data_IF_335372383411
#
_entry.id   IF_335372383411
#
_cell.length_a   1.000
_cell.length_b   1.000
_cell.length_c   1.000
_cell.angle_alpha   90.00
_cell.angle_beta   90.00
_cell.angle_gamma   90.00
#
_symmetry.space_group_name_H-M   'P 1'
#
loop_
_entity.id
_entity.type
_entity.pdbx_description
1 polymer ?
#
# COMPACT_ATOMS: atom_id res chain seq x y z
N UNK A 1 30.20 16.66 -9.69
CA UNK A 1 30.44 15.89 -8.56
C UNK A 1 30.00 14.59 -8.75
N UNK A 2 29.88 13.54 -9.08
CA UNK A 2 29.57 12.33 -9.42
C UNK A 2 29.34 11.28 -7.53
N UNK A 3 28.15 11.41 -7.58
CA UNK A 3 27.91 11.11 -6.37
C UNK A 3 27.31 9.60 -5.95
N UNK A 4 26.81 8.68 -7.38
CA UNK A 4 26.90 7.15 -7.43
C UNK A 4 27.75 6.46 -6.84
N UNK A 5 29.15 6.92 -6.41
CA UNK A 5 29.34 5.84 -5.06
C UNK A 5 29.30 6.26 -3.58
N UNK A 6 28.61 6.87 -3.51
CA UNK A 6 28.27 6.93 -1.72
C UNK A 6 26.59 6.24 -1.73
N UNK A 7 26.20 5.95 -3.09
CA UNK A 7 24.73 5.15 -2.55
C UNK A 7 24.97 3.55 -2.48
N UNK A 8 24.19 3.01 -1.52
CA UNK A 8 24.05 1.56 -1.05
C UNK A 8 23.59 0.74 -2.26
N UNK A 9 23.98 -0.31 -2.15
CA UNK A 9 23.80 -1.14 -3.55
C UNK A 9 22.43 -1.49 -3.57
N UNK A 10 21.44 -1.24 -2.63
CA UNK A 10 19.96 -1.44 -2.90
C UNK A 10 18.79 -0.37 -2.90
N UNK A 11 20.10 0.80 -3.57
CA UNK A 11 19.64 2.05 -4.33
C UNK A 11 18.66 1.69 -5.42
N UNK A 12 18.98 0.51 -6.28
CA UNK A 12 18.26 0.35 -7.73
C UNK A 12 16.87 -0.45 -6.96
N UNK A 13 16.56 -0.83 -6.25
CA UNK A 13 15.45 -1.62 -5.48
C UNK A 13 14.08 -0.62 -5.38
N UNK A 14 14.68 0.73 -4.92
CA UNK A 14 13.93 1.72 -4.78
C UNK A 14 12.77 2.17 -5.98
N UNK A 15 11.59 2.22 -5.78
CA UNK A 15 10.96 1.81 -7.03
C UNK A 15 9.90 3.26 -6.81
N UNK A 16 9.99 4.51 -7.72
CA UNK A 16 9.62 5.51 -7.75
C UNK A 16 7.73 4.77 -8.52
N UNK A 17 7.32 5.89 -7.18
CA UNK A 17 5.60 5.79 -7.49
C UNK A 17 5.43 6.55 -8.67
N UNK A 18 4.59 6.15 -9.68
CA UNK A 18 4.10 6.83 -10.69
C UNK A 18 3.18 7.66 -10.10
N UNK A 19 2.35 7.38 -9.28
CA UNK A 19 1.31 8.41 -8.93
C UNK A 19 1.66 9.35 -8.06
N UNK A 20 2.96 9.21 -7.94
CA UNK A 20 3.62 10.61 -7.16
C UNK A 20 4.39 11.55 -7.93
N UNK A 21 4.96 10.77 -9.35
CA UNK A 21 5.28 11.56 -10.41
C UNK A 21 4.90 12.21 -10.76
N UNK A 22 3.46 11.87 -11.54
CA UNK A 22 1.94 12.89 -11.46
C UNK A 22 1.94 13.76 -11.41
N UNK A 23 1.78 13.85 -9.93
CA UNK A 23 1.57 15.16 -8.94
C UNK A 23 2.58 15.78 -8.83
N UNK A 24 3.82 15.37 -8.79
CA UNK A 24 4.98 16.64 -8.91
C UNK A 24 5.03 17.32 -9.98
N UNK A 25 4.49 16.97 -11.19
CA UNK A 25 4.63 17.64 -12.36
C UNK A 25 3.35 18.34 -12.71
N UNK A 26 2.06 18.42 -12.02
CA UNK A 26 0.82 18.57 -12.40
C UNK A 26 0.00 19.57 -10.86
N UNK A 27 -0.35 20.80 -11.49
CA UNK A 27 -1.63 20.90 -10.16
C UNK A 27 -2.39 20.44 -10.49
N UNK A 28 -2.99 19.59 -9.49
CA UNK A 28 -4.30 18.78 -9.07
C UNK A 28 -5.59 19.40 -9.28
N UNK A 29 -5.44 21.29 -9.06
CA UNK A 29 -6.51 22.07 -8.73
C UNK A 29 -7.23 22.68 -9.63
N UNK A 30 -6.24 22.61 -11.11
CA UNK A 30 -6.50 23.10 -12.36
C UNK A 30 -7.14 21.87 -13.37
N UNK A 31 -6.31 20.45 -12.98
CA UNK A 31 -7.15 19.55 -13.61
C UNK A 31 -8.64 18.54 -13.36
N UNK A 32 -8.86 17.64 -13.60
CA UNK A 32 -10.02 16.74 -13.17
C UNK A 32 -9.08 15.62 -12.68
N UNK A 33 -8.61 15.66 -11.39
CA UNK A 33 -8.10 13.90 -11.14
C UNK A 33 -8.64 13.05 -10.25
N UNK A 34 -8.55 11.73 -11.50
CA UNK A 34 -9.28 10.85 -10.97
C UNK A 34 -7.78 9.88 -9.73
N UNK A 35 -6.94 9.99 -10.19
CA UNK A 35 -5.19 9.47 -9.61
C UNK A 35 -5.35 9.17 -8.53
N UNK A 36 -5.54 10.51 -7.88
CA UNK A 36 -4.90 10.28 -6.31
C UNK A 36 -6.12 9.29 -5.57
N UNK A 37 -5.25 8.28 -4.32
CA UNK A 37 -6.17 7.99 -3.16
C UNK A 37 -6.47 8.74 -2.15
N UNK A 38 -6.58 9.99 -2.01
CA UNK A 38 -6.84 10.80 -1.36
C UNK A 38 -8.37 10.84 -1.18
N UNK A 39 -8.71 10.81 0.64
CA UNK A 39 -10.32 10.88 1.10
C UNK A 39 -10.86 12.15 0.56
N UNK A 40 -12.41 12.62 0.19
CA UNK A 40 -12.87 14.13 0.07
C UNK A 40 -12.60 14.73 1.24
N UNK A 41 -12.52 16.06 0.90
CA UNK A 41 -11.86 17.21 2.21
C UNK A 41 -13.13 17.90 3.01
N UNK A 42 -14.50 17.44 2.57
CA UNK A 42 -15.63 17.32 3.38
C UNK A 42 -15.88 15.89 4.18
N UNK A 43 -15.43 15.12 3.87
CA UNK A 43 -15.11 14.22 5.01
C UNK A 43 -14.50 14.21 6.49
N UNK A 44 -13.33 15.58 6.63
CA UNK A 44 -12.65 15.88 7.26
C UNK A 44 -13.72 16.19 8.69
N UNK A 45 -13.58 16.18 10.10
CA UNK A 45 -13.93 16.79 11.01
C UNK A 45 -13.82 18.12 11.60
N UNK A 46 -13.25 18.79 10.58
CA UNK A 46 -12.45 20.22 10.76
C UNK A 46 -13.20 20.90 12.14
N UNK A 47 -14.30 20.83 11.75
CA UNK A 47 -15.26 21.21 13.15
C UNK A 47 -14.80 21.38 14.45
N UNK A 48 -14.40 19.85 14.66
CA UNK A 48 -14.18 19.00 16.44
C UNK A 48 -12.86 19.28 16.24
N UNK A 49 -11.40 19.58 15.26
CA UNK A 49 -10.37 19.72 15.91
C UNK A 49 -10.28 20.23 16.78
N UNK A 50 -10.83 21.87 16.65
CA UNK A 50 -10.28 22.78 17.75
C UNK A 50 -10.69 22.18 19.41
N UNK A 51 -11.97 21.92 19.26
CA UNK A 51 -12.33 21.52 20.51
C UNK A 51 -11.68 19.82 21.06
N UNK A 52 -11.13 18.95 20.49
CA UNK A 52 -10.67 17.84 20.56
C UNK A 52 -9.07 18.15 20.93
N UNK A 53 -8.30 19.32 20.49
CA UNK A 53 -7.19 19.83 20.62
C UNK A 53 -7.41 20.80 22.08
N UNK A 54 -8.49 20.96 22.57
CA UNK A 54 -8.29 21.98 24.05
C UNK A 54 -8.31 20.85 24.58
N UNK A 55 -9.21 19.33 24.69
CA UNK A 55 -9.37 18.69 25.82
C UNK A 55 -8.26 17.87 25.82
N UNK A 56 -7.55 17.71 24.62
CA UNK A 56 -6.16 16.86 24.96
C UNK A 56 -4.96 17.72 25.53
N UNK A 57 -5.55 19.26 25.44
CA UNK A 57 -4.22 19.61 26.03
C UNK A 57 -4.48 19.88 27.69
N UNK A 58 -5.46 20.34 27.65
CA UNK A 58 -6.15 20.66 29.15
C UNK A 58 -6.06 18.81 29.97
N UNK A 59 -6.08 17.52 29.21
CA UNK A 59 -6.21 16.84 29.77
C UNK A 59 -4.41 16.24 29.95
N UNK A 60 -3.94 16.18 29.12
CA UNK A 60 -2.27 15.29 29.13
C UNK A 60 -1.51 16.58 29.54
N UNK A 61 -1.97 17.80 28.71
CA UNK A 61 -0.49 18.83 29.22
C UNK A 61 0.82 18.58 28.29
N UNK A 62 1.94 18.53 29.33
CA UNK A 62 3.38 18.80 28.60
C UNK A 62 3.65 17.22 28.09
N UNK A 63 2.58 16.46 28.38
CA UNK A 63 2.70 14.59 28.33
C UNK A 63 2.48 14.56 27.12
N UNK A 64 1.83 15.32 26.07
CA UNK A 64 1.04 15.19 25.06
C UNK A 64 2.15 15.76 23.66
N UNK A 65 3.21 16.50 24.36
CA UNK A 65 4.11 17.53 23.76
C UNK A 65 5.87 16.27 23.89
N UNK A 66 5.68 15.49 24.70
CA UNK A 66 6.78 14.93 24.89
C UNK A 66 6.72 13.83 24.60
N UNK A 67 7.96 12.99 24.01
CA UNK A 67 7.94 11.57 23.78
C UNK A 67 7.34 10.51 24.45
N UNK A 68 6.76 9.66 23.56
CA UNK A 68 6.12 8.67 24.20
C UNK A 68 6.49 7.21 23.92
N UNK A 69 5.59 6.32 24.20
CA UNK A 69 6.32 4.96 24.12
C UNK A 69 6.22 4.94 22.55
N UNK A 70 7.34 3.57 21.93
CA UNK A 70 7.45 3.31 20.89
C UNK A 70 6.38 2.54 19.82
N UNK A 71 5.43 1.70 21.62
CA UNK A 71 4.14 1.43 20.69
C UNK A 71 2.80 2.10 20.74
N UNK A 72 3.38 3.03 21.22
CA UNK A 72 2.12 4.23 21.27
C UNK A 72 1.51 4.44 22.42
N UNK A 73 0.95 5.49 22.45
CA UNK A 73 -0.07 6.00 23.56
C UNK A 73 -0.90 5.22 24.30
N UNK A 74 -1.16 4.23 25.29
CA UNK A 74 -1.95 3.85 26.46
C UNK A 74 -3.11 4.05 25.42
N UNK A 75 -3.81 5.06 26.07
CA UNK A 75 -5.02 5.93 25.50
C UNK A 75 -5.68 5.23 24.35
N UNK A 76 -4.93 5.48 23.04
CA UNK A 76 -5.16 5.41 21.94
C UNK A 76 -4.85 3.43 21.75
N UNK A 77 -4.29 2.76 22.00
CA UNK A 77 -4.04 1.52 22.25
C UNK A 77 -5.38 0.95 23.09
N UNK A 78 -5.45 1.20 23.52
CA UNK A 78 -7.14 0.76 24.23
C UNK A 78 -7.98 1.18 23.85
N UNK A 79 -8.65 2.43 23.49
CA UNK A 79 -9.49 2.24 22.15
C UNK A 79 -9.83 1.59 21.04
N UNK A 80 -8.60 1.29 20.07
CA UNK A 80 -7.95 0.25 19.43
C UNK A 80 -8.31 -1.24 19.31
N UNK A 81 -8.01 -1.40 20.96
CA UNK A 81 -8.15 -2.87 21.18
C UNK A 81 -9.81 -2.95 21.61
N UNK A 82 -10.03 -1.98 22.11
CA UNK A 82 -11.75 -1.93 22.11
C UNK A 82 -12.66 -2.52 21.39
N UNK A 83 -12.17 -1.62 20.43
CA UNK A 83 -12.86 -1.80 18.56
C UNK A 83 -12.63 -2.89 18.12
N UNK A 84 -11.55 -3.55 18.03
CA UNK A 84 -11.04 -4.53 17.63
C UNK A 84 -11.44 -5.87 18.61
N UNK A 85 -11.89 -5.73 19.73
CA UNK A 85 -12.42 -7.05 20.98
C UNK A 85 -10.63 -7.88 20.74
N UNK A 86 -9.63 -7.02 21.21
CA UNK A 86 -8.37 -8.10 20.93
C UNK A 86 -7.67 -7.52 22.77
N UNK A 87 -6.58 -8.42 23.10
CA UNK A 87 -6.02 -7.59 23.98
C UNK A 87 -4.66 -6.59 23.56
N UNK A 88 -4.66 -5.03 24.56
CA UNK A 88 -4.08 -4.18 24.03
C UNK A 88 -2.66 -4.50 23.74
N UNK A 89 -1.89 -5.37 24.26
CA UNK A 89 -0.43 -6.37 24.03
C UNK A 89 -0.49 -6.33 22.84
N UNK A 90 -1.67 -6.47 21.97
CA UNK A 90 -1.88 -6.92 20.78
C UNK A 90 -1.76 -5.80 19.82
N UNK A 91 -1.75 -4.92 19.99
CA UNK A 91 -2.16 -3.49 19.40
C UNK A 91 -0.60 -2.95 19.58
N UNK A 92 -0.14 -2.23 17.97
CA UNK A 92 1.02 -1.38 17.89
C UNK A 92 0.30 -0.15 16.87
N UNK A 93 1.07 1.09 17.48
CA UNK A 93 0.82 1.86 16.60
C UNK A 93 1.56 2.23 15.49
N UNK A 94 1.85 3.05 14.53
CA UNK A 94 2.41 3.52 13.54
C UNK A 94 2.16 4.60 12.77
N UNK A 95 3.26 4.92 11.96
CA UNK A 95 3.10 6.05 11.21
C UNK A 95 2.45 5.78 9.66
N UNK A 96 0.99 5.44 10.28
CA UNK A 96 0.10 4.75 9.50
C UNK A 96 0.46 4.04 8.57
N UNK A 97 -0.97 3.31 8.14
CA UNK A 97 -0.01 1.52 7.55
C UNK A 97 1.12 1.51 6.79
N UNK A 98 1.09 2.42 5.99
CA UNK A 98 2.53 2.46 4.80
C UNK A 98 3.93 2.28 5.50
N UNK A 99 4.09 2.51 6.89
CA UNK A 99 5.07 1.91 7.94
C UNK A 99 4.73 0.76 7.89
N UNK A 100 3.45 0.38 8.48
CA UNK A 100 3.18 -1.40 8.81
C UNK A 100 3.19 -2.02 7.90
N UNK A 101 3.53 -1.73 6.61
CA UNK A 101 3.81 -2.63 5.43
C UNK A 101 5.06 -2.48 5.35
N UNK A 102 5.56 -1.60 5.31
CA UNK A 102 7.11 -1.32 5.56
C UNK A 102 8.13 -2.43 6.53
N UNK A 103 7.48 -2.13 7.65
CA UNK A 103 7.76 -2.47 9.20
C UNK A 103 8.01 -4.35 8.81
N UNK A 104 6.98 -4.70 8.32
CA UNK A 104 6.42 -6.31 8.03
C UNK A 104 7.43 -6.89 7.24
N UNK A 105 7.77 -5.51 6.08
CA UNK A 105 9.18 -6.18 5.53
C UNK A 105 10.48 -6.45 5.86
N UNK A 106 10.74 -5.37 6.56
CA UNK A 106 12.06 -5.59 7.26
C UNK A 106 12.12 -6.42 8.11
N UNK A 107 10.82 -6.53 8.91
CA UNK A 107 11.19 -8.08 9.92
C UNK A 107 10.97 -9.50 9.50
N UNK A 108 10.66 -9.32 8.17
CA UNK A 108 10.17 -10.69 7.81
C UNK A 108 10.61 -11.37 6.28
N UNK A 109 11.59 -10.09 5.82
CA UNK A 109 12.07 -10.23 4.46
C UNK A 109 13.46 -10.28 4.54
N UNK A 110 14.30 -11.53 4.53
CA UNK A 110 15.46 -11.46 3.58
C UNK A 110 15.53 -11.02 2.12
N UNK A 111 16.77 -10.58 1.03
CA UNK A 111 16.27 -10.46 -0.18
C UNK A 111 16.35 -11.82 -1.02
N UNK A 112 15.45 -11.85 -1.69
CA UNK A 112 14.76 -13.13 -2.36
C UNK A 112 13.84 -13.84 -1.90
N UNK A 113 13.67 -14.16 -0.67
CA UNK A 113 12.15 -14.60 0.02
C UNK A 113 10.95 -13.79 -0.93
N UNK A 114 9.90 -14.96 -0.93
CA UNK A 114 8.39 -14.53 -1.54
C UNK A 114 7.52 -14.06 -0.99
N UNK A 115 6.87 -12.93 -1.39
CA UNK A 115 5.42 -12.45 -0.76
C UNK A 115 4.47 -12.94 -1.85
N UNK A 116 3.38 -13.50 -1.62
CA UNK A 116 2.13 -13.58 -2.33
C UNK A 116 1.37 -12.59 -2.29
N UNK A 117 0.85 -11.92 -3.30
CA UNK A 117 0.22 -10.59 -3.39
C UNK A 117 -0.94 -10.72 -4.04
N UNK A 118 -2.40 -10.72 -3.34
CA UNK A 118 -3.26 -10.47 -4.51
C UNK A 118 -3.10 -9.64 -5.66
N UNK A 119 -3.64 -10.14 -6.67
CA UNK A 119 -2.99 -8.91 -7.98
C UNK A 119 -4.81 -8.46 -8.44
N UNK A 120 -4.66 -7.32 -8.97
CA UNK A 120 -3.43 -5.85 -8.83
C UNK A 120 -2.85 -5.97 -7.39
N UNK A 121 -1.99 -5.77 -7.37
CA UNK A 121 -1.53 -5.08 -5.60
C UNK A 121 -1.33 -3.71 -5.38
N UNK A 122 -1.26 -3.30 -4.36
CA UNK A 122 -0.88 -1.61 -3.92
C UNK A 122 0.37 -1.38 -4.23
N UNK A 123 0.08 -0.48 -4.77
CA UNK A 123 1.60 0.17 -5.14
C UNK A 123 2.72 0.52 -4.00
N UNK A 124 2.15 0.99 -2.53
CA UNK A 124 3.03 0.97 -1.67
C UNK A 124 3.74 -0.16 -1.04
N UNK A 125 3.04 -1.16 -1.54
CA UNK A 125 3.31 -2.80 -0.83
C UNK A 125 4.10 -2.81 -2.00
N UNK A 126 4.54 -2.74 -3.07
CA UNK A 126 5.26 -3.24 -4.01
C UNK A 126 6.59 -2.27 -4.05
N UNK A 127 6.31 -1.16 -3.53
CA UNK A 127 7.35 -0.54 -3.13
C UNK A 127 8.15 -0.65 -1.79
N UNK A 128 7.65 -1.32 -1.08
CA UNK A 128 8.15 -1.44 -0.22
C UNK A 128 8.88 -3.08 -0.15
N UNK A 129 8.24 -4.04 -0.47
CA UNK A 129 8.66 -5.12 -0.64
C UNK A 129 10.21 -5.41 -1.28
N UNK A 130 10.25 -4.76 -2.81
CA UNK A 130 11.06 -4.35 -3.41
C UNK A 130 12.05 -3.38 -2.86
N UNK A 131 12.43 -3.14 -2.23
CA UNK A 131 12.83 -1.99 -1.26
C UNK A 131 13.78 -3.20 -0.25
N UNK A 132 13.40 -4.42 -0.04
CA UNK A 132 13.49 -5.52 0.67
C UNK A 132 14.76 -6.64 -0.42
N UNK A 133 14.25 -6.46 -1.52
CA UNK A 133 14.61 -6.91 -2.57
C UNK A 133 13.99 -8.41 -2.64
N UNK A 134 12.68 -8.26 -1.97
CA UNK A 134 11.99 -9.71 -2.03
C UNK A 134 11.57 -10.03 -3.62
N UNK A 135 10.86 -11.27 -3.90
CA UNK A 135 9.99 -11.37 -4.83
C UNK A 135 8.56 -11.53 -4.83
N UNK A 136 7.99 -10.47 -5.72
CA UNK A 136 6.23 -10.39 -5.31
C UNK A 136 6.01 -11.20 -6.33
N UNK A 137 5.14 -12.80 -6.11
CA UNK A 137 4.15 -13.89 -6.91
C UNK A 137 2.89 -13.56 -6.96
N UNK A 138 2.17 -13.21 -7.84
CA UNK A 138 0.70 -13.14 -7.92
C UNK A 138 0.38 -14.63 -7.45
N UNK A 139 -0.80 -14.20 -6.28
CA UNK A 139 -1.81 -15.04 -5.63
C UNK A 139 -2.54 -16.37 -6.69
N UNK A 140 -2.79 -15.73 -7.94
CA UNK A 140 -3.22 -16.38 -8.63
C UNK A 140 -2.52 -17.11 -9.93
N UNK A 141 -1.09 -16.92 -9.88
CA UNK A 141 -0.17 -17.41 -10.58
C UNK A 141 0.62 -18.75 -9.36
N UNK A 142 0.37 -18.54 -8.50
CA UNK A 142 1.21 -19.28 -7.68
C UNK A 142 -0.06 -20.64 -7.62
N UNK A 143 -1.41 -20.64 -7.49
CA UNK A 143 -2.61 -21.53 -7.48
C UNK A 143 -2.11 -22.37 -8.50
N UNK A 144 -2.28 -21.74 -9.97
CA UNK A 144 -2.17 -22.38 -10.76
C UNK A 144 -1.27 -22.83 -11.36
N UNK A 145 0.31 -23.35 -10.54
CA UNK A 145 1.26 -23.84 -10.79
C UNK A 145 2.28 -22.91 -11.39
N UNK A 146 2.06 -22.18 -11.84
CA UNK A 146 2.84 -21.02 -12.94
C UNK A 146 4.15 -20.46 -11.98
N UNK A 147 4.03 -20.28 -10.37
CA UNK A 147 5.02 -19.30 -9.85
C UNK A 147 5.75 -19.77 -9.05
N UNK A 148 6.37 -20.79 -9.14
CA UNK A 148 7.26 -21.31 -7.97
C UNK A 148 8.67 -22.11 -8.43
N UNK A 149 7.71 -22.64 -9.25
CA UNK A 149 8.21 -24.30 -9.66
C UNK A 149 9.50 -24.14 -10.93
N UNK A 150 9.16 -22.81 -11.47
CA UNK A 150 9.88 -22.39 -12.57
C UNK A 150 11.58 -21.81 -12.19
N UNK A 151 11.92 -20.89 -10.84
CA UNK A 151 12.80 -20.38 -10.17
C UNK A 151 13.71 -21.08 -9.44
N UNK A 152 13.66 -22.10 -8.90
CA UNK A 152 14.48 -22.77 -8.37
C UNK A 152 16.16 -22.53 -8.95
N UNK A 153 16.18 -22.37 -10.20
CA UNK A 153 17.67 -22.88 -11.22
C UNK A 153 17.99 -21.34 -11.87
N UNK A 154 18.81 -20.38 -11.27
CA UNK A 154 19.50 -19.58 -11.61
C UNK A 154 18.83 -18.16 -12.07
N UNK A 155 19.37 -17.36 -11.86
CA UNK A 155 19.44 -15.72 -12.10
C UNK A 155 18.25 -14.74 -11.61
N UNK A 156 18.10 -14.22 -10.93
CA UNK A 156 16.99 -12.78 -10.49
C UNK A 156 16.84 -12.33 -11.80
N UNK A 157 15.56 -12.31 -12.41
CA UNK A 157 15.40 -11.78 -13.09
C UNK A 157 15.15 -10.03 -13.17
N UNK A 158 15.97 -9.58 -14.15
CA UNK A 158 15.92 -8.06 -14.21
C UNK A 158 14.90 -7.60 -13.67
N UNK A 159 14.82 -6.94 -12.72
CA UNK A 159 13.43 -6.53 -12.36
C UNK A 159 13.06 -5.36 -13.82
N UNK A 160 11.63 -5.38 -13.80
CA UNK A 160 11.05 -5.24 -15.64
C UNK A 160 11.49 -3.36 -15.54
N UNK A 161 12.79 -3.25 -15.64
CA UNK A 161 13.58 -2.29 -15.80
C UNK A 161 13.05 -2.03 -17.15
N UNK A 162 12.89 -0.40 -17.07
CA UNK A 162 13.24 0.85 -17.59
C UNK A 162 12.27 0.98 -19.52
N UNK A 163 12.10 -0.10 -19.72
CA UNK A 163 11.47 -0.44 -20.87
C UNK A 163 10.46 0.74 -21.67
N UNK A 164 9.29 0.64 -20.90
CA UNK A 164 8.07 1.17 -21.16
C UNK A 164 7.86 2.67 -20.46
N UNK A 165 8.61 3.34 -19.72
CA UNK A 165 8.09 4.75 -19.04
C UNK A 165 8.68 5.54 -20.07
N UNK A 166 7.44 6.18 -20.51
CA UNK A 166 7.84 7.04 -21.37
C UNK A 166 9.09 8.03 -20.89
N UNK A 167 9.98 8.30 -21.76
CA UNK A 167 10.95 9.04 -21.88
C UNK A 167 10.70 10.47 -21.38
N UNK A 168 9.56 11.15 -21.44
CA UNK A 168 8.63 12.02 -21.16
C UNK A 168 8.45 12.38 -19.31
N UNK A 169 7.98 11.09 -18.75
CA UNK A 169 7.69 11.06 -17.59
C UNK A 169 9.17 10.82 -16.25
N UNK A 170 10.35 10.38 -16.80
CA UNK A 170 11.86 10.04 -16.22
C UNK A 170 12.90 11.56 -16.97
N UNK A 171 12.28 11.95 -16.39
CA UNK A 171 13.63 13.49 -16.84
C UNK A 171 15.04 13.11 -16.04
N UNK A 172 15.87 11.96 -16.14
CA UNK A 172 16.79 11.44 -15.84
C UNK A 172 18.05 10.73 -16.56
N UNK A 173 18.86 12.07 -16.72
CA UNK A 173 19.90 11.16 -17.70
C UNK A 173 20.40 9.49 -17.51
N UNK A 174 20.45 8.02 -17.77
CA UNK A 174 20.69 7.26 -17.74
C UNK A 174 22.33 7.20 -17.17
N UNK A 175 22.40 6.34 -16.99
CA UNK A 175 23.74 5.96 -15.56
C UNK A 175 24.25 5.10 -16.69
N UNK A 176 25.68 5.32 -17.08
CA UNK A 176 26.09 4.10 -17.46
C UNK A 176 26.58 2.64 -17.16
N UNK A 177 25.85 1.88 -17.57
CA UNK A 177 26.65 0.04 -17.38
C UNK A 177 27.79 0.05 -16.16
N UNK A 178 27.86 -0.69 -15.82
CA UNK A 178 29.19 -1.16 -14.78
C UNK A 178 29.30 -2.20 -15.37
N UNK A 179 30.82 -2.54 -15.82
CA UNK A 179 31.05 -3.69 -15.31
C UNK A 179 31.74 -4.39 -14.22
N UNK A 180 31.02 -5.87 -13.69
CA UNK A 180 31.15 -6.48 -12.59
C UNK A 180 32.39 -6.10 -12.16
N UNK A 181 32.42 -6.39 -10.60
CA UNK A 181 33.65 -6.35 -10.38
C UNK A 181 35.09 -7.56 -10.67
N UNK A 182 35.58 -7.38 -11.30
CA UNK A 182 37.12 -7.63 -10.93
C UNK A 182 37.48 -8.34 -9.64
N UNK A 183 37.77 -9.74 -9.92
CA UNK A 183 37.95 -10.29 -8.54
C UNK A 183 39.57 -9.67 -8.19
N UNK A 184 39.34 -8.83 -6.93
CA UNK A 184 40.66 -8.31 -6.20
C UNK A 184 41.40 -9.71 -5.33
N UNK A 185 42.97 -9.98 -5.87
CA UNK A 185 43.73 -10.82 -5.29
C UNK A 185 44.29 -10.69 -4.06
N UNK A 186 43.26 -12.13 -3.39
CA UNK A 186 43.72 -12.12 -1.41
C UNK A 186 45.14 -12.35 -1.60
N UNK A 187 45.71 -11.03 -0.94
CA UNK A 187 47.45 -10.91 -0.57
C UNK A 187 47.32 -11.80 0.97
N UNK A 188 48.09 -12.52 0.87
CA UNK A 188 48.00 -13.50 2.66
C UNK A 188 49.14 -12.83 2.84
N UNK A 189 48.95 -11.94 4.27
CA UNK A 189 49.03 -11.44 5.29
C UNK A 189 49.88 -13.07 6.29
N UNK A 190 50.50 -12.98 6.30
CA UNK A 190 51.11 -14.49 7.12
C UNK A 190 51.36 -13.94 8.52
N UNK A 191 50.36 -13.85 10.08
CA UNK A 191 50.96 -13.69 10.96
C UNK A 191 51.30 -14.81 11.65
N UNK A 192 52.60 -15.10 12.16
CA UNK A 192 53.16 -16.29 12.74
C UNK A 192 52.61 -16.97 14.08
N UNK A 193 51.59 -17.66 14.32
CA UNK A 193 51.25 -18.16 15.01
C UNK A 193 49.82 -19.64 14.56
N UNK A 194 50.96 -20.79 14.91
CA UNK A 194 49.66 -21.80 13.96
C UNK A 194 48.51 -22.01 14.59
N UNK A 195 47.71 -21.76 14.19
CA UNK A 195 46.03 -22.45 14.56
C UNK A 195 45.59 -22.64 13.12
N UNK A 196 45.77 -24.00 12.58
CA UNK A 196 44.57 -24.45 11.33
C UNK A 196 43.31 -24.17 12.16
N UNK A 197 42.00 -23.37 11.31
CA UNK A 197 41.09 -23.79 11.67
C UNK A 197 40.24 -22.40 11.09
N UNK A 198 40.51 -22.52 9.74
CA UNK A 198 39.41 -21.24 9.21
C UNK A 198 38.66 -22.48 8.83
N UNK A 199 37.64 -22.59 10.22
CA UNK A 199 36.25 -23.00 9.25
C UNK A 199 35.40 -21.60 8.63
N UNK A 200 35.51 -21.93 7.42
CA UNK A 200 34.42 -21.32 6.36
C UNK A 200 33.55 -21.51 6.55
N UNK A 201 32.82 -20.44 7.61
CA UNK A 201 31.54 -20.05 7.33
C UNK A 201 30.98 -19.75 5.84
N UNK A 202 30.37 -21.07 5.52
CA UNK A 202 29.61 -21.25 4.36
C UNK A 202 28.30 -20.61 5.18
N UNK A 203 28.62 -18.76 4.56
CA UNK A 203 27.13 -18.10 4.99
C UNK A 203 26.09 -19.32 3.72
N UNK A 204 25.61 -20.19 3.88
CA UNK A 204 24.33 -20.41 3.08
C UNK A 204 23.50 -19.62 3.28
N UNK A 205 23.08 -19.00 2.01
CA UNK A 205 22.35 -18.14 2.41
C UNK A 205 20.78 -19.20 1.94
N UNK A 206 20.37 -18.58 3.14
CA UNK A 206 18.76 -19.80 3.55
C UNK A 206 17.94 -19.44 1.92
N UNK A 207 17.52 -20.55 1.42
CA UNK A 207 16.99 -20.98 0.38
C UNK A 207 15.68 -20.10 0.29
N UNK A 208 15.55 -19.30 -0.36
CA UNK A 208 14.32 -18.30 -0.62
C UNK A 208 13.21 -18.82 -0.09
N UNK A 209 11.90 -18.75 0.89
CA UNK A 209 11.06 -18.82 1.63
C UNK A 209 9.57 -17.93 1.23
N UNK A 210 8.77 -18.81 1.12
CA UNK A 210 7.46 -18.29 1.09
C UNK A 210 7.23 -17.50 2.67
N UNK A 211 7.26 -16.06 3.11
CA UNK A 211 7.24 -15.56 4.53
C UNK A 211 5.89 -14.96 4.38
N UNK A 212 5.02 -14.42 3.70
CA UNK A 212 4.03 -14.45 4.05
C UNK A 212 2.97 -13.63 2.89
N UNK A 213 1.49 -13.84 3.31
CA UNK A 213 0.42 -13.28 1.87
C UNK A 213 -0.30 -12.10 1.90
N UNK A 214 0.36 -11.29 1.13
CA UNK A 214 -0.07 -9.43 0.86
C UNK A 214 -1.21 -9.55 0.76
N UNK A 215 -2.07 -9.30 1.38
CA UNK A 215 -3.70 -8.71 0.85
C UNK A 215 -4.30 -7.90 1.25
N UNK A 216 -5.76 -6.71 0.60
CA UNK A 216 -6.34 -5.84 0.53
C UNK A 216 -7.89 -6.32 0.65
N UNK A 217 -8.07 -7.23 2.04
CA UNK A 217 -9.64 -7.81 1.37
C UNK A 217 -10.80 -7.33 1.72
N UNK A 218 -10.65 -6.12 1.86
CA UNK A 218 -11.88 -5.01 2.36
C UNK A 218 -11.73 -3.80 0.92
N UNK A 219 -12.70 -3.71 -0.22
CA UNK A 219 -12.40 -2.16 -1.04
C UNK A 219 -11.09 -2.39 -1.54
N UNK A 220 -10.44 -3.17 -1.96
CA UNK A 220 -8.98 -3.53 -2.39
C UNK A 220 -9.12 -2.61 -3.02
N UNK A 221 -7.67 -1.48 -2.98
CA UNK A 221 -6.68 -1.00 -4.03
C UNK A 221 -5.65 -1.43 -5.04
N UNK A 222 -6.02 -1.83 -6.12
CA UNK A 222 -6.50 -0.44 -6.57
C UNK A 222 -8.28 -0.73 -7.02
N UNK A 223 -9.00 -2.11 -7.21
CA UNK A 223 -10.01 -2.76 -7.53
C UNK A 223 -11.26 -2.55 -7.42
N UNK A 224 -11.04 -1.90 -6.14
CA UNK A 224 -12.61 -2.07 -5.50
C UNK A 224 -13.26 -3.07 -4.76
N UNK A 225 -12.74 -4.31 -4.98
CA UNK A 225 -13.18 -5.76 -4.47
C UNK A 225 -13.29 -6.26 -3.61
N UNK A 226 -14.24 -6.56 -2.85
CA UNK A 226 -14.06 -7.04 -1.28
C UNK A 226 -14.23 -8.81 -1.54
N UNK A 227 -12.72 -9.19 -0.87
CA UNK A 227 -13.12 -10.82 -1.04
C UNK A 227 -14.58 -10.94 0.13
N UNK A 228 -15.15 -12.40 -0.34
CA UNK A 228 -15.78 -12.94 0.08
C UNK A 228 -15.58 -13.64 1.27
N UNK A 229 -16.12 -14.48 2.00
CA UNK A 229 -15.65 -15.30 3.73
C UNK A 229 -15.01 -16.76 2.80
N UNK A 230 -15.50 -17.04 1.77
CA UNK A 230 -14.83 -18.77 1.48
C UNK A 230 -13.44 -18.22 1.07
N UNK A 231 -13.09 -17.22 -0.06
CA UNK A 231 -12.22 -16.63 -0.67
C UNK A 231 -11.17 -16.17 0.70
N UNK A 232 -11.57 -15.89 1.87
CA UNK A 232 -10.72 -15.55 3.03
C UNK A 232 -10.75 -16.85 3.81
N UNK A 233 -11.03 -17.88 4.18
CA UNK A 233 -11.17 -19.38 4.09
C UNK A 233 -9.94 -19.68 3.24
N UNK A 234 -9.97 -19.53 2.32
CA UNK A 234 -9.22 -20.27 1.01
C UNK A 234 -7.77 -19.88 1.69
N UNK A 235 -7.17 -18.56 1.65
CA UNK A 235 -6.23 -17.91 1.81
C UNK A 235 -5.57 -18.24 3.15
N UNK A 236 -6.35 -18.83 4.37
CA UNK A 236 -6.02 -19.00 5.88
C UNK A 236 -6.00 -20.66 5.42
N UNK A 237 -6.61 -21.04 5.16
CA UNK A 237 -6.39 -22.64 4.49
C UNK A 237 -4.75 -23.22 4.08
N UNK A 238 -4.24 -22.11 2.77
CA UNK A 238 -3.32 -21.80 1.78
C UNK A 238 -1.97 -21.48 2.76
N UNK A 239 -2.13 -20.18 3.64
CA UNK A 239 -1.25 -19.95 4.83
C UNK A 239 -1.19 -20.74 5.99
N UNK A 240 -1.46 -21.53 6.02
CA UNK A 240 -1.55 -22.56 6.95
C UNK A 240 -0.48 -24.04 6.23
N UNK A 241 -0.60 -23.96 5.09
CA UNK A 241 -0.28 -25.22 4.11
C UNK A 241 1.21 -24.99 3.95
N UNK A 242 1.49 -23.70 3.59
CA UNK A 242 2.62 -23.32 3.50
C UNK A 242 3.48 -22.47 4.43
N UNK A 243 2.81 -22.51 5.88
CA UNK A 243 3.45 -22.28 6.95
C UNK A 243 4.00 -20.96 6.79
N UNK A 244 3.15 -20.09 6.65
CA UNK A 244 3.47 -18.93 6.19
C UNK A 244 2.42 -17.93 7.32
N UNK A 245 3.14 -16.09 7.16
CA UNK A 245 2.44 -15.17 7.53
C UNK A 245 0.83 -15.30 6.78
N UNK A 246 -0.16 -13.80 7.24
CA UNK A 246 -0.81 -13.48 6.44
C UNK A 246 -0.77 -11.48 7.03
N UNK A 247 -0.35 -10.65 6.15
CA UNK A 247 -0.45 -9.29 6.29
C UNK A 247 -1.87 -8.91 5.95
N UNK A 248 -2.89 -8.73 6.34
CA UNK A 248 -4.28 -8.15 6.20
C UNK A 248 -3.78 -6.48 6.29
N UNK A 249 -4.10 -5.63 5.51
CA UNK A 249 -3.61 -4.32 4.71
C UNK A 249 -5.68 -4.19 5.10
N UNK A 250 -6.34 -3.29 5.93
CA UNK A 250 -7.64 -3.14 5.95
C UNK A 250 -7.83 -1.37 6.19
N UNK A 251 -7.61 -0.73 5.35
CA UNK A 251 -7.46 0.71 5.99
C UNK A 251 -8.66 1.45 4.93
N UNK A 252 -9.54 0.45 4.76
CA UNK A 252 -11.04 0.50 3.89
C UNK A 252 -12.29 0.53 4.52
N UNK A 253 -11.64 -0.88 5.35
CA UNK A 253 -12.75 -1.79 5.91
C UNK A 253 -13.93 -0.74 6.27
N UNK A 254 -14.24 -0.07 7.29
CA UNK A 254 -15.10 0.75 7.55
C UNK A 254 -15.71 2.10 6.82
N UNK A 255 -15.22 1.55 5.52
CA UNK A 255 -15.94 2.56 4.76
C UNK A 255 -16.40 1.63 3.73
N UNK A 256 -17.55 0.81 4.36
CA UNK A 256 -18.53 0.33 3.55
C UNK A 256 -19.89 1.10 3.62
N UNK A 257 -20.74 1.53 2.18
CA UNK A 257 -21.73 1.85 2.25
C UNK A 257 -22.96 0.49 1.70
N UNK A 258 -22.74 -0.48 1.43
CA UNK A 258 -23.89 -1.21 1.07
C UNK A 258 -22.98 -3.20 1.33
N UNK A 259 -24.07 -3.77 1.47
CA UNK A 259 -23.47 -5.13 1.91
C UNK A 259 -23.30 -5.38 3.24
N UNK A 260 -23.25 -6.39 4.02
CA UNK A 260 -22.67 -7.00 4.84
C UNK A 260 -21.28 -6.83 5.50
N UNK A 261 -20.63 -6.63 6.70
CA UNK A 261 -19.61 -6.87 6.75
C UNK A 261 -19.01 -8.19 6.69
N UNK A 262 -17.85 -8.45 6.17
CA UNK A 262 -16.99 -10.01 5.85
C UNK A 262 -15.95 -10.01 7.63
N UNK A 263 -16.36 -11.28 7.60
CA UNK A 263 -15.34 -11.86 9.05
C UNK A 263 -13.91 -11.22 8.18
N UNK A 264 -12.79 -10.64 9.51
CA UNK A 264 -11.65 -10.68 8.97
C UNK A 264 -10.67 -11.73 8.90
N UNK A 265 -9.24 -11.61 8.23
CA UNK A 265 -8.56 -13.05 8.47
C UNK A 265 -7.93 -12.67 9.17
N UNK A 266 -7.79 -12.04 10.04
CA UNK A 266 -7.53 -12.24 11.26
C UNK A 266 -8.65 -12.43 13.01
N UNK A 267 -9.64 -12.22 12.68
CA UNK A 267 -10.67 -13.06 13.07
C UNK A 267 -10.55 -14.40 12.89
N UNK A 268 -10.43 -15.24 11.49
CA UNK A 268 -10.25 -16.53 10.92
C UNK A 268 -9.18 -17.15 11.34
N UNK A 269 -7.47 -16.34 11.69
CA UNK A 269 -6.23 -17.15 11.72
C UNK A 269 -5.65 -16.04 12.89
N UNK A 270 -5.88 -15.61 13.59
CA UNK A 270 -5.51 -14.39 14.51
C UNK A 270 -3.72 -14.88 15.19
N UNK A 271 -3.77 -16.20 15.02
CA UNK A 271 -2.40 -16.89 15.52
C UNK A 271 -0.78 -16.48 14.12
N UNK A 272 -1.71 -16.08 12.94
CA UNK A 272 -0.46 -15.96 11.69
C UNK A 272 -1.03 -14.74 11.24
N UNK A 273 -1.80 -13.50 11.68
CA UNK A 273 -2.38 -12.35 10.65
C UNK A 273 -2.12 -10.97 11.58
N UNK A 274 -1.18 -10.32 10.75
CA UNK A 274 -0.80 -9.18 11.35
C UNK A 274 -1.75 -8.38 10.48
N UNK A 275 -2.90 -7.79 11.20
CA UNK A 275 -4.01 -6.64 10.28
C UNK A 275 -3.55 -5.36 10.87
N UNK A 276 -2.94 -4.48 9.73
CA UNK A 276 -3.21 -3.15 9.60
C UNK A 276 -4.09 -2.35 9.36
N UNK A 277 -4.24 -0.90 10.25
CA UNK A 277 -5.25 -0.59 9.69
C UNK A 277 -4.72 0.82 10.05
N UNK A 278 -5.58 2.10 9.82
CA UNK A 278 -4.88 3.39 9.35
C UNK A 278 -6.18 4.20 9.56
N UNK A 279 -5.94 5.85 10.11
CA UNK A 279 -6.67 6.97 10.28
C UNK A 279 -6.79 7.59 9.43
N UNK A 280 -5.97 7.23 8.11
CA UNK A 280 -5.95 7.77 7.31
C UNK A 280 -7.01 8.47 6.34
N UNK A 281 -8.58 7.37 6.26
CA UNK A 281 -9.63 7.03 5.84
C UNK A 281 -10.34 7.29 5.97
N UNK A 282 -10.12 7.41 7.79
CA UNK A 282 -11.35 7.79 9.08
C UNK A 282 -11.74 8.91 9.66
N UNK A 283 -9.89 9.39 9.90
CA UNK A 283 -10.08 10.88 10.65
C UNK A 283 -9.78 11.57 9.48
N UNK A 284 -8.31 11.66 9.44
CA UNK A 284 -7.36 12.64 8.13
C UNK A 284 -6.29 12.01 8.09
N UNK A 285 -6.07 12.06 6.73
CA UNK A 285 -4.32 11.52 6.34
C UNK A 285 -3.20 12.23 6.69
N UNK A 286 -3.43 14.02 6.98
CA UNK A 286 -2.65 14.67 7.78
C UNK A 286 -2.01 14.13 9.16
N UNK A 287 -2.72 13.39 9.83
CA UNK A 287 -2.30 13.12 11.12
C UNK A 287 -1.08 11.99 10.85
N UNK A 288 -0.79 11.36 9.74
CA UNK A 288 -0.23 10.14 10.11
C UNK A 288 -0.34 8.67 10.94
N UNK A 289 -1.35 8.60 11.25
CA UNK A 289 -1.67 7.61 12.20
C UNK A 289 -1.78 6.47 11.60
N UNK A 290 -1.66 4.75 12.29
CA UNK A 290 -2.21 3.72 11.80
C UNK A 290 -2.00 3.04 13.17
N UNK A 291 -2.42 1.18 12.35
CA UNK A 291 -2.01 0.40 13.43
C UNK A 291 -1.49 -1.06 12.84
N UNK A 292 -0.88 -1.66 14.00
CA UNK A 292 -0.85 -3.07 13.69
C UNK A 292 -1.51 -3.77 14.41
N UNK A 293 -2.73 -4.97 14.57
CA UNK A 293 -3.13 -5.93 15.16
C UNK A 293 -2.50 -7.27 15.01
N UNK A 294 -1.64 -7.88 15.88
CA UNK A 294 -1.36 -9.43 15.73
C UNK A 294 -0.74 -10.33 16.86
N UNK A 295 -0.17 -10.85 16.74
CA UNK A 295 0.49 -11.80 17.70
C UNK A 295 1.63 -11.43 18.28
N UNK A 296 1.69 -11.26 19.92
CA UNK A 296 2.27 -10.47 20.82
C UNK A 296 3.95 -10.69 20.10
N UNK A 297 4.45 -11.85 19.83
CA UNK A 297 5.63 -12.33 19.88
C UNK A 297 6.13 -12.02 18.12
N UNK A 298 5.00 -11.87 17.35
CA UNK A 298 5.50 -10.78 16.17
C UNK A 298 5.43 -9.29 16.52
N UNK A 299 4.45 -8.73 17.18
CA UNK A 299 4.92 -7.38 17.84
C UNK A 299 5.90 -6.86 18.02
N UNK A 300 6.53 -8.16 19.16
CA UNK A 300 7.69 -8.05 19.83
C UNK A 300 9.37 -7.23 18.73
N UNK A 301 9.00 -7.96 17.78
CA UNK A 301 10.27 -7.83 17.41
C UNK A 301 9.57 -6.34 16.04
N UNK A 302 8.54 -6.31 15.63
CA UNK A 302 8.06 -4.54 15.18
C UNK A 302 8.66 -3.70 15.90
N UNK A 303 8.20 -4.09 17.47
CA UNK A 303 8.58 -2.93 18.08
C UNK A 303 9.81 -2.68 18.69
N UNK A 304 10.87 -3.80 18.31
CA UNK A 304 12.32 -3.54 18.36
C UNK A 304 12.75 -2.97 16.85
N UNK A 305 12.44 -3.08 15.78
CA UNK A 305 12.36 -2.67 14.61
C UNK A 305 11.79 -0.82 14.37
N UNK A 306 10.89 -0.92 15.21
CA UNK A 306 10.31 0.31 15.03
C UNK A 306 10.62 1.34 15.62
N UNK A 307 11.94 1.19 17.04
CA UNK A 307 12.72 1.56 17.94
C UNK A 307 13.73 2.66 17.04
N UNK A 308 14.32 1.68 15.87
CA UNK A 308 15.35 2.11 15.24
C UNK A 308 14.75 2.84 14.01
N UNK A 309 13.56 3.12 13.60
CA UNK A 309 12.59 4.03 12.74
C UNK A 309 12.53 5.13 12.85
N UNK A 310 12.05 5.32 13.92
CA UNK A 310 10.79 6.72 14.20
C UNK A 310 10.83 6.85 15.84
N UNK A 311 11.40 6.27 17.07
CA UNK A 311 10.94 6.01 17.78
C UNK A 311 10.23 6.41 18.75
N UNK A 312 9.11 7.09 18.28
CA UNK A 312 7.86 6.88 18.46
C UNK A 312 6.95 7.34 17.47
N UNK A 313 5.62 6.84 17.16
CA UNK A 313 4.57 7.93 16.30
C UNK A 313 4.29 9.16 17.03
N UNK A 314 3.75 10.36 16.16
CA UNK A 314 3.26 11.25 16.69
C UNK A 314 2.48 11.47 17.78
N UNK A 315 2.85 12.17 19.11
CA UNK A 315 2.18 11.49 20.29
C UNK A 315 0.89 12.40 20.59
N UNK A 316 1.18 13.89 20.06
CA UNK A 316 -0.12 14.63 19.98
C UNK A 316 -1.20 14.11 19.32
N UNK A 317 -1.14 13.75 18.01
CA UNK A 317 -1.73 13.19 16.93
C UNK A 317 -2.50 12.21 17.28
N UNK A 318 -1.88 10.53 18.39
CA UNK A 318 -2.54 9.78 19.12
C UNK A 318 -3.47 10.11 20.26
N UNK A 319 -2.82 11.40 20.74
CA UNK A 319 -4.15 11.85 21.60
C UNK A 319 -5.45 12.55 21.39
N UNK A 320 -5.29 13.46 19.90
CA UNK A 320 -5.99 13.15 19.08
C UNK A 320 -6.80 12.43 18.51
N UNK A 321 -6.41 11.29 18.25
CA UNK A 321 -7.09 10.27 18.04
C UNK A 321 -8.05 9.31 19.09
N UNK A 322 -7.19 8.94 19.95
CA UNK A 322 -7.83 8.49 21.39
C UNK A 322 -9.27 9.57 21.41
N UNK A 323 -9.21 10.63 21.63
CA UNK A 323 -10.42 11.44 21.99
C UNK A 323 -11.13 11.47 20.95
N UNK A 324 -10.65 11.38 20.00
CA UNK A 324 -11.84 11.21 18.75
C UNK A 324 -12.64 9.81 18.54
N UNK A 325 -11.80 8.63 18.96
CA UNK A 325 -12.74 7.68 18.76
C UNK A 325 -13.44 7.54 20.46
N UNK A 326 -12.57 7.68 21.71
CA UNK A 326 -13.56 7.66 22.96
C UNK A 326 -14.81 8.89 22.55
N UNK A 327 -14.99 9.69 22.22
CA UNK A 327 -15.98 10.39 21.92
C UNK A 327 -17.07 10.18 21.41
N UNK A 328 -16.75 9.59 20.34
CA UNK A 328 -17.93 9.01 19.97
C UNK A 328 -18.10 9.87 18.56
N UNK A 329 -17.03 10.52 18.34
CA UNK A 329 -16.97 11.28 17.45
C UNK A 329 -16.59 10.50 15.93
N UNK A 330 -15.72 9.62 15.57
CA UNK A 330 -15.53 8.56 14.44
C UNK A 330 -16.81 7.95 13.94
N UNK A 331 -17.70 7.63 14.97
CA UNK A 331 -18.62 6.86 14.46
C UNK A 331 -19.79 8.11 13.59
N UNK A 332 -19.40 9.04 14.82
CA UNK A 332 -20.69 10.01 13.99
C UNK A 332 -20.15 10.75 12.40
N UNK A 333 -18.12 11.35 12.23
CA UNK A 333 -18.01 11.09 11.29
C UNK A 333 -17.86 10.43 9.94
N UNK A 334 -18.20 8.45 10.47
CA UNK A 334 -18.26 7.43 9.49
C UNK A 334 -19.68 7.59 8.90
N UNK A 335 -20.33 7.83 9.60
CA UNK A 335 -21.97 8.02 8.79
C UNK A 335 -21.83 8.86 7.75
N UNK A 336 -21.48 9.64 8.21
CA UNK A 336 -21.38 10.84 7.48
C UNK A 336 -20.63 10.99 5.83
N UNK A 337 -19.39 10.63 6.10
CA UNK A 337 -18.38 9.98 5.26
C UNK A 337 -18.98 8.73 4.48
N UNK A 338 -19.45 7.71 4.93
CA UNK A 338 -20.03 6.61 4.03
C UNK A 338 -20.69 6.75 3.21
N UNK A 339 -21.91 7.83 3.58
CA UNK A 339 -22.99 8.16 2.58
C UNK A 339 -22.56 9.15 1.93
N UNK A 340 -21.51 10.65 2.24
CA UNK A 340 -20.53 10.86 1.33
C UNK A 340 -20.29 10.51 0.09
N UNK A 341 -19.62 8.88 0.55
CA UNK A 341 -18.55 8.25 -0.89
C UNK A 341 -19.85 7.44 -1.85
N UNK A 342 -20.70 6.61 -1.09
CA UNK A 342 -22.15 6.13 -1.78
C UNK A 342 -22.79 6.85 -2.99
N UNK A 343 -22.74 8.01 -2.44
CA UNK A 343 -22.95 9.12 -3.48
C UNK A 343 -22.26 9.59 -4.66
N UNK A 344 -21.07 9.40 -4.15
CA UNK A 344 -20.32 10.07 -5.12
C UNK A 344 -19.14 8.94 -6.25
N UNK A 345 -19.82 7.41 -5.52
CA UNK A 345 -19.88 6.54 -6.20
C UNK A 345 -20.68 6.10 -7.51
N UNK A 346 -22.30 6.53 -6.87
CA UNK A 346 -23.38 6.22 -7.78
C UNK A 346 -23.36 7.14 -8.59
N UNK A 347 -22.95 8.53 -8.42
CA UNK A 347 -22.32 9.56 -9.35
C UNK A 347 -21.56 9.11 -10.51
N UNK A 348 -20.51 8.62 -10.54
CA UNK A 348 -19.56 8.28 -10.86
C UNK A 348 -19.84 7.20 -12.29
N UNK A 349 -20.37 6.14 -11.41
CA UNK A 349 -20.85 5.36 -12.21
C UNK A 349 -22.11 5.27 -13.15
N UNK A 350 -23.00 6.63 -12.71
CA UNK A 350 -23.97 6.78 -13.45
C UNK A 350 -23.44 7.55 -15.10
N UNK A 351 -22.01 8.47 -14.68
CA UNK A 351 -21.82 9.40 -15.59
C UNK A 351 -20.46 8.03 -16.94
N UNK A 352 -20.12 7.19 -15.88
CA UNK A 352 -19.40 5.80 -17.02
C UNK A 352 -20.77 5.24 -17.60
N UNK A 353 -22.14 4.50 -17.59
CA UNK A 353 -22.86 4.37 -18.05
C UNK A 353 -23.19 5.41 -19.21
N UNK A 354 -23.15 6.56 -19.06
CA UNK A 354 -23.95 7.24 -19.78
C UNK A 354 -22.96 7.92 -20.80
N UNK A 355 -21.44 7.76 -20.80
CA UNK A 355 -20.68 8.51 -21.74
C UNK A 355 -19.53 7.60 -22.34
N UNK A 356 -19.00 6.14 -21.33
CA UNK A 356 -18.25 4.89 -21.80
C UNK A 356 -18.69 4.46 -23.42
N UNK A 357 -17.95 4.31 -24.31
CA UNK A 357 -17.93 3.32 -25.35
C UNK A 357 -17.86 2.08 -24.89
N UNK A 358 -19.06 1.16 -26.08
CA UNK A 358 -18.92 0.02 -25.78
C UNK A 358 -18.11 -0.99 -25.22
N UNK A 359 -17.87 -1.86 -24.90
CA UNK A 359 -16.56 -2.54 -24.57
C UNK A 359 -15.84 -2.21 -23.22
N UNK A 360 -16.35 -1.08 -22.67
CA UNK A 360 -15.71 -0.91 -21.75
C UNK A 360 -16.48 -1.63 -19.96
N UNK A 361 -15.60 -1.78 -19.73
CA UNK A 361 -16.35 -2.56 -18.05
C UNK A 361 -15.60 -1.86 -16.76
N UNK A 362 -16.50 -1.72 -15.65
CA UNK A 362 -15.87 -1.28 -14.11
C UNK A 362 -16.80 -2.20 -13.37
N UNK A 363 -15.95 -2.27 -12.05
CA UNK A 363 -16.10 -3.00 -10.77
C UNK A 363 -17.13 -1.89 -9.90
N UNK A 364 -18.43 -2.50 -9.45
CA UNK A 364 -19.07 -1.76 -8.51
C UNK A 364 -18.49 -2.06 -7.20
N UNK A 365 -18.35 -0.62 -6.37
CA UNK A 365 -17.82 -1.40 -5.24
C UNK A 365 -18.80 -0.86 -4.35
N UNK A 366 -18.88 -1.84 -2.90
CA UNK A 366 -19.62 -1.94 -1.73
C UNK A 366 -19.23 -0.93 -0.89
N UNK A 367 -17.83 -0.19 -0.68
CA UNK A 367 -16.95 0.87 -0.22
C UNK A 367 -15.63 0.93 -1.06
N UNK A 368 -14.84 1.35 -0.01
CA UNK A 368 -13.96 2.33 -0.22
C UNK A 368 -14.07 3.31 -1.37
N UNK A 369 -12.87 3.93 -2.32
CA UNK A 369 -12.43 4.94 -2.87
C UNK A 369 -13.15 4.65 -4.48
N UNK A 370 -12.21 3.53 -4.72
CA UNK A 370 -11.94 3.62 -6.07
C UNK A 370 -12.81 2.91 -7.06
N UNK A 371 -13.17 2.51 -8.51
CA UNK A 371 -13.17 1.79 -9.33
C UNK A 371 -12.35 1.50 -10.34
N UNK A 372 -12.23 0.28 -10.54
CA UNK A 372 -11.48 -0.45 -11.82
C UNK A 372 -11.98 -0.31 -13.24
N UNK A 373 -11.79 -0.11 -14.09
CA UNK A 373 -12.06 -0.25 -15.27
C UNK A 373 -11.02 -0.93 -16.57
N UNK A 374 -11.71 -1.91 -16.81
CA UNK A 374 -11.00 -2.55 -18.37
C UNK A 374 -11.44 -1.72 -19.69
N UNK A 375 -10.77 -1.82 -20.13
CA UNK A 375 -10.88 -1.13 -21.76
C UNK A 375 -10.73 -2.28 -22.81
N UNK A 376 -11.37 -2.03 -24.39
CA UNK A 376 -10.96 -2.69 -25.01
C UNK A 376 -9.46 -2.74 -25.06
N UNK A 377 -9.20 -4.41 -25.57
CA UNK A 377 -7.29 -4.88 -25.70
C UNK A 377 -6.94 -3.70 -26.56
N UNK A 378 -7.17 -3.16 -27.44
CA UNK A 378 -6.10 -2.44 -27.83
C UNK A 378 -6.11 -0.97 -27.26
N UNK A 379 -6.45 -0.64 -26.32
CA UNK A 379 -6.37 0.20 -25.64
C UNK A 379 -4.97 0.66 -24.89
N UNK A 380 -4.04 1.21 -24.80
CA UNK A 380 -2.81 1.38 -23.69
C UNK A 380 -3.15 2.42 -22.92
N UNK A 381 -3.45 2.29 -21.39
CA UNK A 381 -3.88 3.20 -20.84
C UNK A 381 -2.32 4.35 -20.35
N UNK A 382 -0.93 3.41 -20.36
CA UNK A 382 -0.17 4.13 -20.49
C UNK A 382 0.04 4.96 -21.34
N UNK A 383 0.21 4.61 -22.48
CA UNK A 383 0.44 5.32 -24.04
C UNK A 383 -0.51 6.58 -23.89
N UNK A 384 -1.87 6.55 -23.49
CA UNK A 384 -3.36 7.32 -23.17
C UNK A 384 -2.40 8.24 -22.32
N UNK A 385 -2.04 8.25 -21.15
CA UNK A 385 -1.71 9.20 -20.09
C UNK A 385 -1.59 10.53 -20.52
N UNK A 386 -0.68 10.39 -21.30
CA UNK A 386 0.17 12.45 -21.62
C UNK A 386 -1.00 13.04 -22.72
N UNK A 387 -2.12 12.23 -23.27
CA UNK A 387 -3.17 12.86 -23.84
C UNK A 387 -4.27 13.07 -22.86
N UNK A 388 -3.68 12.17 -22.04
CA UNK A 388 -5.15 12.60 -21.17
C UNK A 388 -4.96 13.74 -20.02
N UNK A 389 -3.42 14.08 -19.66
CA UNK A 389 -3.40 14.93 -18.69
C UNK A 389 -3.29 16.22 -19.31
N UNK A 390 -3.03 16.33 -20.53
CA UNK A 390 -2.95 17.59 -21.74
C UNK A 390 -4.54 17.92 -21.64
N UNK A 391 -5.18 17.20 -21.91
CA UNK A 391 -6.85 17.38 -22.17
C UNK A 391 -7.34 18.02 -20.68
N UNK A 392 -6.43 17.60 -19.53
CA UNK A 392 -7.02 18.30 -18.06
C UNK A 392 -7.23 17.10 -17.44
N UNK A 393 -7.09 15.81 -17.10
CA UNK A 393 -7.85 14.80 -16.89
C UNK A 393 -6.69 13.77 -16.24
N UNK A 394 -6.25 13.23 -14.87
CA UNK A 394 -5.74 12.29 -14.65
C UNK A 394 -6.64 11.15 -14.29
N UNK A 395 -5.84 9.51 -14.60
CA UNK A 395 -6.10 8.91 -13.69
C UNK A 395 -4.90 7.77 -13.58
N UNK A 396 -4.78 6.27 -12.72
CA UNK A 396 -4.09 5.89 -12.86
C UNK A 396 -3.84 4.57 -13.49
N UNK A 397 -3.22 4.47 -14.18
CA UNK A 397 -2.81 3.40 -15.20
C UNK A 397 -2.88 1.90 -14.58
N UNK A 398 -3.46 0.88 -15.22
CA UNK A 398 -3.63 -0.25 -14.36
C UNK A 398 -2.39 -1.17 -14.22
N UNK A 399 -1.35 -0.91 -15.23
CA UNK A 399 -0.05 -1.85 -15.85
C UNK A 399 0.60 -1.51 -14.64
N UNK A 400 0.72 -0.58 -13.54
CA UNK A 400 1.67 -0.27 -12.57
C UNK A 400 1.15 -0.80 -11.26
N UNK A 401 0.09 -1.46 -10.96
CA UNK A 401 -0.17 -2.56 -10.21
C UNK A 401 -0.12 -3.90 -10.54
N UNK A 402 0.46 -4.24 -11.66
CA UNK A 402 0.61 -5.68 -11.99
C UNK A 402 2.25 -5.57 -11.82
N UNK A 403 2.68 -6.83 -11.34
CA UNK A 403 4.29 -7.27 -11.14
C UNK A 403 5.05 -6.88 -12.50
N UNK A 404 4.23 -7.40 -13.48
CA UNK A 404 5.35 -8.04 -14.85
C UNK A 404 4.80 -6.68 -15.62
N UNK A 405 4.05 -5.80 -15.38
CA UNK A 405 3.53 -4.55 -16.00
C UNK A 405 2.40 -4.50 -17.10
N UNK A 406 1.61 -5.84 -17.06
CA UNK A 406 0.58 -6.46 -17.73
C UNK A 406 -0.86 -5.69 -17.78
N UNK A 407 -1.98 -6.05 -18.56
CA UNK A 407 -3.36 -5.29 -18.58
C UNK A 407 -3.08 -4.08 -18.96
N UNK A 408 -2.32 -3.63 -19.41
CA UNK A 408 -2.13 -2.18 -19.73
C UNK A 408 -3.70 -1.89 -20.40
N UNK A 409 -4.53 -2.38 -20.66
CA UNK A 409 -5.97 -2.04 -21.17
C UNK A 409 -6.38 -1.85 -19.59
N UNK A 410 -6.42 -1.15 -18.56
CA UNK A 410 -7.07 -1.17 -17.48
C UNK A 410 -6.58 0.61 -16.82
N UNK A 411 -7.50 0.90 -15.99
CA UNK A 411 -7.37 2.18 -15.26
C UNK A 411 -8.00 1.96 -13.62
N UNK A 412 -7.25 2.52 -13.20
CA UNK A 412 -7.80 2.82 -11.78
C UNK A 412 -8.68 4.71 -11.48
N UNK A 413 -9.49 4.46 -11.07
CA UNK A 413 -10.01 5.85 -10.84
C UNK A 413 -10.63 6.20 -9.46
N UNK A 414 -10.64 7.05 -9.21
CA UNK A 414 -10.79 7.68 -7.40
C UNK A 414 -11.95 8.41 -7.68
N UNK A 415 -13.33 8.23 -7.27
CA UNK A 415 -14.22 9.18 -7.28
C UNK A 415 -14.64 10.26 -5.39
N UNK A 416 -13.71 9.72 -4.45
CA UNK A 416 -14.10 10.60 -3.42
C UNK A 416 -13.08 11.84 -3.90
N UNK A 417 -11.98 12.24 -4.12
CA UNK A 417 -11.07 13.76 -3.89
C UNK A 417 -11.57 14.42 -4.96
N UNK A 418 -12.30 14.20 -6.48
CA UNK A 418 -12.34 14.79 -7.06
C UNK A 418 -13.82 16.07 -6.91
N UNK A 419 -13.77 16.95 -7.05
CA UNK A 419 -14.76 18.33 -6.75
C UNK A 419 -16.16 17.60 -7.69
N UNK A 420 -17.23 17.31 -7.39
CA UNK A 420 -18.36 16.68 -7.93
C UNK A 420 -18.61 17.35 -9.34
N UNK A 421 -18.79 18.80 -9.13
CA UNK A 421 -19.12 19.72 -10.53
C UNK A 421 -18.36 19.07 -11.94
N UNK A 422 -16.91 18.61 -11.01
CA UNK A 422 -15.93 18.29 -12.39
C UNK A 422 -15.93 16.93 -12.92
N UNK A 423 -16.49 16.38 -12.01
CA UNK A 423 -16.96 14.61 -12.52
C UNK A 423 -17.27 14.59 -13.78
N UNK A 424 -18.00 15.28 -14.10
CA UNK A 424 -19.03 14.83 -15.29
C UNK A 424 -18.32 15.61 -16.82
N UNK A 425 -17.77 16.61 -16.33
CA UNK A 425 -16.42 16.97 -17.65
C UNK A 425 -15.52 15.84 -17.90
N UNK A 426 -15.02 15.78 -16.28
CA UNK A 426 -13.52 15.01 -16.57
C UNK A 426 -14.29 13.63 -17.11
N UNK A 427 -15.45 12.85 -16.48
CA UNK A 427 -15.53 11.31 -17.31
C UNK A 427 -16.12 11.62 -18.75
N UNK A 428 -16.50 13.15 -19.20
CA UNK A 428 -16.81 13.87 -20.47
C UNK A 428 -15.37 12.94 -21.26
N UNK A 429 -14.31 13.67 -20.86
CA UNK A 429 -12.91 13.71 -21.44
C UNK A 429 -12.39 12.73 -22.01
N UNK A 430 -12.37 11.97 -20.44
CA UNK A 430 -11.98 10.47 -20.62
C UNK A 430 -12.77 9.98 -21.56
N UNK A 431 -14.27 9.74 -21.56
CA UNK A 431 -14.65 8.63 -22.61
C UNK A 431 -14.50 8.92 -24.25
N UNK A 432 -14.15 10.04 -24.38
CA UNK A 432 -13.88 10.91 -25.91
C UNK A 432 -12.33 10.01 -26.72
N UNK A 433 -11.24 10.46 -25.62
CA UNK A 433 -9.80 9.70 -25.47
C UNK A 433 -9.74 8.47 -25.67
N UNK A 434 -10.86 7.70 -24.74
CA UNK A 434 -10.98 6.31 -25.00
C UNK A 434 -11.46 5.74 -26.25
N UNK A 435 -12.69 6.43 -26.74
CA UNK A 435 -12.99 6.15 -28.14
C UNK A 435 -12.20 6.27 -28.70
N UNK A 436 -11.87 7.51 -29.38
CA UNK A 436 -10.46 7.64 -29.88
C UNK A 436 -9.29 6.70 -29.99
N UNK A 437 -8.79 6.22 -28.48
CA UNK A 437 -7.83 5.23 -29.02
C UNK A 437 -8.86 3.78 -29.09
N UNK A 438 -9.94 3.61 -29.35
CA UNK A 438 -10.23 2.45 -29.93
C UNK A 438 -10.52 2.20 -31.05
N UNK A 439 -10.62 3.28 -31.74
CA UNK A 439 -11.19 3.58 -33.57
C UNK A 439 -9.08 3.20 -34.35
#
# INVERSE_FOLDING_TARGET
MDYSKYFSADVPSFLRSPVREIFRKVDLSAICSFAGGYPAACTFPLADIPGLMERVLSKYGTKALQYGATQGVPELREQIASRYGVPVSQVQITTSSQQGIDVCARVFLDPGDVVLASNPVYLGALQSFNAYRAEVVELSDFLAGEGVASQTHGHPRPCPARADIPSGIIGGKSLPEREGPTAVPTGTLRDGRGRSEAEAVCETTPSPAIKFIYVIPDFNNPTGKTLSLAEREQLVALARELDCLIVEDSPYRELRYSGEAVTSIRELAPERTLQLGSFSKIFAPGFRLGWIIGPEELLEQIYVCKQCLDLCPPVLDQYLAAEFLGSGLLDANLKKSVAEYRRRRDLMVSLLEKYMPSGVSWTYPDGGLFLWLTLPPVVDTVALYDKALAAGVAYVAGSFFYTDGSHRNTMRLNFSFVAEAKMEPGIKLLAGLVRDAAE
#
